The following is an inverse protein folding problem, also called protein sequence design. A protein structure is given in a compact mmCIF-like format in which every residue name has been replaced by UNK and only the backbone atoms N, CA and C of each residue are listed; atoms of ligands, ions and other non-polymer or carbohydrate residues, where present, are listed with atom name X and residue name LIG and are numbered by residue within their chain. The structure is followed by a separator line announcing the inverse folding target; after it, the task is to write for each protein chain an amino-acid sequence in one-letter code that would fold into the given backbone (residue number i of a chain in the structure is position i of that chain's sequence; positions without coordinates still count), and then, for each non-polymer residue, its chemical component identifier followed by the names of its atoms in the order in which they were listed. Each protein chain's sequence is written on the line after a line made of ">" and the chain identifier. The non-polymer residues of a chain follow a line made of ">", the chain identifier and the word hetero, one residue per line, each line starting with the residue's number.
data_IF_462711029268
#
_entry.id   IF_462711029268
#
_cell.length_a   1.000
_cell.length_b   1.000
_cell.length_c   1.000
_cell.angle_alpha   90.00
_cell.angle_beta   90.00
_cell.angle_gamma   90.00
#
_symmetry.space_group_name_H-M   'P 1'
#
loop_
_entity.id
_entity.type
_entity.pdbx_description
1 polymer ?
#
# COMPACT_ATOMS: atom_id res chain seq x y z
N UNK A 1 27.73 2.66 -14.32
CA UNK A 1 26.45 2.03 -15.17
C UNK A 1 25.26 2.18 -14.29
N UNK A 2 24.36 2.41 -14.91
CA UNK A 2 22.86 2.62 -14.59
C UNK A 2 21.84 1.25 -14.49
N UNK A 3 21.32 0.39 -13.46
CA UNK A 3 20.12 -0.71 -13.98
C UNK A 3 20.96 -1.72 -13.26
N UNK A 4 21.93 -2.24 -12.47
CA UNK A 4 22.01 -2.98 -11.50
C UNK A 4 21.24 -3.15 -10.56
N UNK A 5 21.18 -4.75 -9.92
CA UNK A 5 20.34 -4.72 -9.17
C UNK A 5 21.22 -5.08 -7.98
N UNK A 6 20.58 -4.81 -6.87
CA UNK A 6 21.54 -4.88 -5.45
C UNK A 6 21.54 -6.50 -4.72
N UNK A 7 22.28 -6.71 -4.26
CA UNK A 7 22.86 -7.84 -3.95
C UNK A 7 23.11 -9.20 -4.84
N UNK A 8 23.86 -8.58 -6.05
CA UNK A 8 23.85 -9.26 -7.59
C UNK A 8 25.58 -9.64 -7.90
N UNK A 9 26.01 -10.41 -7.72
CA UNK A 9 27.13 -10.48 -8.63
C UNK A 9 27.34 -10.45 -9.98
N UNK A 10 27.65 -9.83 -10.85
CA UNK A 10 27.84 -9.46 -12.14
C UNK A 10 29.51 -9.67 -12.78
N UNK A 11 29.06 -9.68 -13.96
CA UNK A 11 30.81 -9.76 -14.85
C UNK A 11 30.94 -9.09 -15.87
N UNK A 12 32.05 -8.25 -15.63
CA UNK A 12 32.06 -7.47 -17.33
C UNK A 12 33.27 -8.24 -17.88
N UNK A 13 32.90 -8.31 -18.93
CA UNK A 13 33.85 -8.89 -20.18
C UNK A 13 34.50 -7.74 -20.91
N UNK A 14 35.73 -7.54 -21.53
CA UNK A 14 36.31 -6.55 -22.36
C UNK A 14 36.16 -8.02 -23.69
N UNK A 15 35.84 -7.46 -24.51
CA UNK A 15 36.09 -8.04 -26.01
C UNK A 15 36.86 -7.58 -27.03
N UNK A 16 37.71 -8.31 -27.46
CA UNK A 16 38.18 -7.43 -28.94
C UNK A 16 38.00 -8.63 -30.05
N UNK A 17 37.37 -7.98 -31.18
CA UNK A 17 37.14 -8.89 -32.46
C UNK A 17 35.89 -10.45 -31.68
N UNK A 18 35.46 -10.16 -31.07
CA UNK A 18 34.44 -10.82 -30.63
C UNK A 18 35.24 -12.00 -29.46
N UNK A 19 36.02 -11.79 -28.99
CA UNK A 19 36.75 -12.58 -28.34
C UNK A 19 37.04 -12.10 -27.00
N UNK A 20 36.48 -12.51 -25.69
CA UNK A 20 36.44 -12.37 -24.38
C UNK A 20 38.24 -11.92 -24.23
N UNK A 21 38.63 -10.48 -23.86
CA UNK A 21 40.40 -10.68 -23.45
C UNK A 21 40.29 -10.85 -21.82
N UNK A 22 39.34 -10.05 -21.33
CA UNK A 22 39.84 -10.03 -19.88
C UNK A 22 37.87 -9.96 -19.38
N UNK A 23 38.32 -10.54 -18.02
CA UNK A 23 36.56 -10.22 -17.74
C UNK A 23 37.26 -10.02 -15.88
N UNK A 24 35.95 -9.24 -15.14
CA UNK A 24 36.30 -9.02 -13.94
C UNK A 24 34.58 -8.93 -13.08
N UNK A 25 34.79 -9.64 -12.24
CA UNK A 25 33.44 -9.95 -11.10
C UNK A 25 33.26 -8.79 -9.81
N UNK A 26 32.35 -8.08 -10.30
CA UNK A 26 31.97 -7.28 -8.76
C UNK A 26 30.60 -7.47 -8.11
N UNK A 27 30.68 -7.50 -7.07
CA UNK A 27 29.31 -7.46 -6.48
C UNK A 27 28.26 -6.64 -5.95
N UNK A 28 27.27 -5.88 -5.87
CA UNK A 28 26.50 -4.95 -5.47
C UNK A 28 26.17 -5.04 -3.93
N UNK A 29 26.08 -4.06 -3.74
CA UNK A 29 25.92 -3.95 -2.44
C UNK A 29 24.14 -4.53 -1.61
N UNK A 30 23.57 -4.75 -0.71
CA UNK A 30 22.41 -5.53 -0.16
C UNK A 30 21.62 -3.75 -0.28
N UNK A 31 20.50 -3.99 -0.77
CA UNK A 31 19.78 -2.66 -1.05
C UNK A 31 18.49 -2.39 0.67
N UNK A 32 18.17 -1.74 0.44
CA UNK A 32 17.37 -0.69 1.72
C UNK A 32 16.17 -2.06 2.09
N UNK A 33 16.21 -1.52 3.00
CA UNK A 33 14.86 -2.92 3.87
C UNK A 33 13.64 -1.65 3.90
N UNK A 34 12.45 -2.16 3.54
CA UNK A 34 10.91 -1.71 3.52
C UNK A 34 11.14 -1.12 5.14
N UNK A 35 11.06 -0.30 5.24
CA UNK A 35 11.04 0.52 6.99
C UNK A 35 9.19 -0.36 7.25
N UNK A 36 9.45 -0.96 8.56
CA UNK A 36 8.66 -1.88 9.43
C UNK A 36 7.89 -2.69 8.45
N UNK A 37 8.65 -3.47 7.32
CA UNK A 37 8.32 -3.78 6.26
C UNK A 37 7.75 -5.56 7.25
N UNK A 38 8.59 -6.15 8.24
CA UNK A 38 8.02 -7.28 8.98
C UNK A 38 6.66 -7.06 9.83
N UNK A 39 6.04 -5.44 9.67
CA UNK A 39 5.56 -5.28 10.79
C UNK A 39 4.89 -5.32 12.15
N UNK A 40 6.06 -5.90 13.11
CA UNK A 40 6.93 -6.26 13.85
C UNK A 40 6.42 -4.77 15.22
N UNK A 41 6.68 -3.45 14.60
CA UNK A 41 6.59 -2.14 14.99
C UNK A 41 5.08 -1.42 15.15
N UNK A 42 4.50 -1.28 16.03
CA UNK A 42 3.19 -0.42 16.09
C UNK A 42 3.23 0.38 17.41
N UNK A 43 2.54 1.95 17.17
CA UNK A 43 2.62 2.85 18.27
C UNK A 43 0.98 3.55 18.06
N UNK A 44 0.88 3.78 18.80
CA UNK A 44 -0.28 5.00 19.02
C UNK A 44 -0.16 6.50 18.41
N UNK A 45 -0.51 7.13 18.05
CA UNK A 45 -0.46 8.44 18.08
C UNK A 45 -1.95 9.60 18.86
N UNK A 46 -1.86 10.33 19.39
CA UNK A 46 -2.73 10.87 20.04
C UNK A 46 -3.67 12.05 19.08
N UNK A 47 -5.00 11.55 18.36
CA UNK A 47 -5.60 12.27 18.18
C UNK A 47 -6.23 13.17 18.94
N UNK A 48 -6.44 14.31 18.46
CA UNK A 48 -7.42 15.55 19.24
C UNK A 48 -8.52 15.95 18.41
N UNK A 49 -10.14 15.65 19.43
CA UNK A 49 -11.09 16.41 18.08
C UNK A 49 -11.42 18.11 18.20
N UNK A 50 -12.71 17.95 17.93
CA UNK A 50 -12.69 19.41 17.97
C UNK A 50 -13.47 20.39 19.35
N UNK A 51 -13.56 19.27 20.25
CA UNK A 51 -13.40 19.54 21.62
C UNK A 51 -11.96 19.44 22.57
N UNK A 52 -11.15 19.05 22.13
CA UNK A 52 -9.70 19.17 22.77
C UNK A 52 -10.00 17.57 23.71
N UNK A 53 -10.60 16.60 23.33
CA UNK A 53 -10.35 15.41 23.83
C UNK A 53 -9.33 14.45 22.93
N UNK A 54 -8.33 14.05 23.42
CA UNK A 54 -7.56 13.39 23.00
C UNK A 54 -7.75 11.38 22.91
N UNK A 55 -7.42 11.13 21.98
CA UNK A 55 -7.98 9.51 21.85
C UNK A 55 -6.53 8.83 20.84
N UNK A 56 -5.92 7.84 21.19
CA UNK A 56 -5.26 7.20 21.11
C UNK A 56 -5.35 6.22 20.01
N UNK A 57 -4.74 6.09 18.53
CA UNK A 57 -4.63 5.73 17.97
C UNK A 57 -3.66 4.87 17.03
N UNK A 58 -4.09 3.66 16.89
CA UNK A 58 -3.33 2.54 16.76
C UNK A 58 -2.67 2.80 14.97
N UNK A 59 -1.39 2.78 15.13
CA UNK A 59 -0.71 2.90 13.73
C UNK A 59 0.35 1.78 13.17
N UNK A 60 0.53 0.89 12.43
CA UNK A 60 2.07 0.22 12.39
C UNK A 60 2.93 1.08 11.52
N UNK A 61 3.16 1.61 13.04
CA UNK A 61 4.75 1.69 12.71
C UNK A 61 5.53 2.17 14.03
N UNK A 62 6.91 1.75 14.21
CA UNK A 62 7.41 1.92 15.64
C UNK A 62 7.29 3.25 15.91
N UNK A 63 7.23 3.43 17.14
CA UNK A 63 7.26 5.11 17.67
C UNK A 63 8.31 5.71 17.13
N UNK A 64 7.94 6.88 16.61
CA UNK A 64 8.60 8.12 15.73
C UNK A 64 8.63 7.83 14.40
N UNK A 65 8.17 6.67 13.94
CA UNK A 65 8.08 6.44 12.42
C UNK A 65 6.80 7.07 11.98
N UNK A 66 6.61 7.33 10.51
CA UNK A 66 5.50 7.78 9.88
C UNK A 66 5.96 7.42 8.41
N UNK A 67 5.52 5.76 8.45
CA UNK A 67 5.54 5.50 7.13
C UNK A 67 4.48 5.35 6.42
N UNK A 68 3.89 3.99 7.12
CA UNK A 68 2.44 3.33 7.11
C UNK A 68 1.38 4.30 7.65
N UNK A 69 0.14 4.01 6.97
CA UNK A 69 -0.99 4.87 7.46
C UNK A 69 -2.03 3.82 7.16
N UNK A 70 -3.77 4.51 7.86
CA UNK A 70 -4.51 3.65 7.88
C UNK A 70 -5.93 4.61 7.60
N UNK A 71 -7.05 4.09 7.26
CA UNK A 71 -8.09 4.68 7.63
C UNK A 71 -8.76 4.79 8.95
N UNK A 72 -8.33 4.56 10.16
CA UNK A 72 -8.57 4.20 11.38
C UNK A 72 -9.11 5.96 11.96
N UNK A 73 -8.34 6.81 11.20
CA UNK A 73 -8.88 8.04 12.07
C UNK A 73 -10.09 8.22 11.26
N UNK A 74 -11.13 7.93 10.30
CA UNK A 74 -12.34 7.88 9.86
C UNK A 74 -13.29 7.65 11.20
N UNK A 75 -13.27 6.44 12.03
CA UNK A 75 -13.42 5.77 12.68
C UNK A 75 -13.77 6.55 13.87
N UNK A 76 -12.57 7.01 14.55
CA UNK A 76 -12.83 7.83 15.85
C UNK A 76 -13.37 8.73 16.27
N UNK A 77 -13.32 9.69 14.70
CA UNK A 77 -13.96 11.23 14.69
C UNK A 77 -15.44 11.15 14.39
N UNK A 78 -16.14 9.89 13.76
CA UNK A 78 -17.64 9.82 13.98
C UNK A 78 -17.94 9.09 15.22
N UNK A 79 -17.24 8.54 16.15
CA UNK A 79 -17.41 7.47 17.66
C UNK A 79 -17.02 8.42 18.74
N UNK A 80 -17.49 9.82 18.70
CA UNK A 80 -16.88 10.82 19.46
C UNK A 80 -15.17 9.88 20.66
N UNK A 81 -14.35 9.57 19.51
CA UNK A 81 -13.07 9.46 19.10
C UNK A 81 -12.73 7.73 20.60
N UNK A 82 -14.17 6.96 20.93
CA UNK A 82 -13.54 6.02 21.59
C UNK A 82 -13.17 4.55 21.05
N UNK A 83 -11.85 4.43 20.65
CA UNK A 83 -11.44 3.36 20.12
C UNK A 83 -12.00 2.03 20.34
N UNK A 84 -12.86 1.57 21.59
CA UNK A 84 -13.28 0.59 21.95
C UNK A 84 -14.32 0.72 21.13
N UNK A 85 -15.02 1.26 21.09
CA UNK A 85 -16.60 1.26 20.10
C UNK A 85 -16.54 0.38 18.66
N UNK A 86 -15.27 0.57 17.91
CA UNK A 86 -14.52 -0.04 16.62
C UNK A 86 -13.43 -0.92 16.19
N UNK A 87 -13.44 -1.79 16.04
CA UNK A 87 -12.16 -2.60 15.55
C UNK A 87 -11.98 -1.98 14.29
N UNK A 88 -10.87 -1.10 14.72
CA UNK A 88 -9.90 -0.58 13.67
C UNK A 88 -9.99 -1.31 12.26
N UNK A 89 -9.79 0.21 11.39
CA UNK A 89 -9.82 -0.90 9.75
C UNK A 89 -8.43 -1.86 9.97
N UNK A 90 -7.27 -0.90 10.26
CA UNK A 90 -6.07 -1.56 10.44
C UNK A 90 -5.32 -1.60 11.85
N UNK A 91 -5.02 -3.13 12.00
CA UNK A 91 -4.62 -2.96 13.22
C UNK A 91 -3.67 -4.61 13.42
N UNK A 92 -2.69 -4.16 14.45
CA UNK A 92 -1.68 -5.65 14.79
C UNK A 92 -2.70 -7.16 15.16
N UNK A 93 -2.89 -7.95 14.71
CA UNK A 93 -3.11 -9.49 15.00
C UNK A 93 -3.14 -9.36 15.85
N UNK A 94 -4.20 -9.60 16.84
CA UNK A 94 -3.90 -10.31 18.46
C UNK A 94 -2.87 -11.80 19.03
N UNK A 95 -3.49 -12.64 17.42
CA UNK A 95 -2.91 -13.94 17.32
C UNK A 95 -1.90 -14.16 17.19
N UNK A 96 -1.16 -13.77 15.85
CA UNK A 96 -0.12 -13.51 15.11
C UNK A 96 0.65 -12.27 15.39
N UNK A 97 1.29 -11.55 16.58
CA UNK A 97 2.04 -10.95 16.66
C UNK A 97 2.76 -10.39 15.97
N UNK A 98 3.39 -9.28 15.00
CA UNK A 98 4.08 -8.30 13.87
C UNK A 98 3.34 -9.02 12.74
N UNK A 99 1.71 -9.40 12.68
CA UNK A 99 1.44 -9.20 11.58
C UNK A 99 0.06 -7.72 11.23
N UNK A 100 -0.10 -7.36 10.39
CA UNK A 100 -1.10 -6.02 10.58
C UNK A 100 -2.34 -6.60 9.74
N UNK A 101 -3.36 -7.11 10.41
CA UNK A 101 -4.92 -7.35 10.19
C UNK A 101 -5.40 -6.09 9.20
N UNK A 102 -5.69 -6.25 8.27
CA UNK A 102 -6.96 -5.55 7.81
C UNK A 102 -8.55 -6.03 7.40
N UNK A 103 -9.56 -5.08 7.94
CA UNK A 103 -10.93 -5.23 8.33
C UNK A 103 -11.98 -4.44 7.42
N UNK A 104 -12.47 -4.99 6.55
CA UNK A 104 -13.62 -3.96 6.21
C UNK A 104 -14.59 -4.10 7.04
N UNK A 105 -15.52 -3.02 6.36
CA UNK A 105 -16.56 -2.26 7.87
C UNK A 105 -17.66 -1.71 7.34
N UNK A 106 -18.84 -1.55 7.81
CA UNK A 106 -19.73 -1.10 7.77
C UNK A 106 -19.70 0.08 8.72
N UNK A 107 -19.13 1.67 8.19
CA UNK A 107 -19.65 2.71 9.74
C UNK A 107 -20.88 3.15 9.54
N UNK A 108 -21.45 3.30 10.78
CA UNK A 108 -22.87 3.50 11.19
C UNK A 108 -23.78 3.15 10.78
N UNK A 109 -24.11 1.55 10.53
CA UNK A 109 -24.37 0.90 9.79
C UNK A 109 -25.04 0.85 8.08
N UNK A 110 -24.46 1.51 7.61
CA UNK A 110 -24.94 2.06 5.87
C UNK A 110 -23.68 2.85 5.06
N UNK A 111 -22.32 3.13 5.69
CA UNK A 111 -21.07 3.67 4.74
C UNK A 111 -20.19 2.00 4.77
N UNK A 112 -19.94 1.69 3.78
CA UNK A 112 -19.06 0.80 3.75
C UNK A 112 -17.65 1.60 3.76
N UNK A 113 -16.22 0.53 4.60
CA UNK A 113 -14.99 1.23 4.28
C UNK A 113 -14.67 -0.04 4.46
N UNK A 114 -13.22 -0.05 3.16
CA UNK A 114 -12.92 -1.32 3.22
C UNK A 114 -11.58 -1.10 4.48
N UNK A 115 -11.04 -2.29 4.56
CA UNK A 115 -9.80 -2.30 5.33
C UNK A 115 -8.69 -1.90 4.55
N UNK A 116 -7.88 -0.95 5.04
CA UNK A 116 -6.55 -0.57 4.09
C UNK A 116 -5.54 -0.43 4.67
N UNK A 117 -4.00 -0.16 4.29
CA UNK A 117 -2.97 -0.02 5.14
C UNK A 117 -2.08 0.55 3.78
N UNK A 118 -1.46 1.48 3.91
CA UNK A 118 -0.61 2.24 2.66
C UNK A 118 0.55 2.97 3.15
N UNK A 119 1.54 3.11 2.45
CA UNK A 119 2.73 4.31 2.62
C UNK A 119 2.23 5.72 2.21
N UNK A 120 1.76 6.20 3.32
CA UNK A 120 1.10 7.90 2.74
C UNK A 120 0.90 8.28 4.32
N UNK A 121 -0.35 9.34 3.70
CA UNK A 121 -0.78 10.01 4.90
C UNK A 121 -2.05 9.88 5.31
N UNK A 122 -3.41 10.15 5.84
CA UNK A 122 -4.69 10.17 6.05
C UNK A 122 -5.11 11.36 6.61
N UNK A 123 -6.19 11.84 5.62
CA UNK A 123 -6.60 13.20 6.09
C UNK A 123 -8.53 12.92 6.36
N UNK A 124 -8.88 13.01 7.19
CA UNK A 124 -10.38 12.82 7.49
C UNK A 124 -10.79 14.00 7.94
N UNK A 125 -12.26 14.53 6.87
CA UNK A 125 -12.71 15.36 6.97
C UNK A 125 -14.46 15.22 6.70
N UNK A 126 -15.28 15.85 7.38
CA UNK A 126 -16.83 15.22 7.50
C UNK A 126 -16.74 13.85 7.01
N UNK A 127 -17.15 13.97 5.96
CA UNK A 127 -17.66 12.53 5.33
C UNK A 127 -16.66 11.63 4.61
N UNK A 128 -15.92 12.37 4.40
CA UNK A 128 -14.57 12.03 3.03
C UNK A 128 -13.02 11.80 4.11
N UNK A 129 -12.84 10.57 3.40
CA UNK A 129 -11.19 10.29 4.03
C UNK A 129 -10.31 10.59 2.44
N UNK A 130 -9.17 10.79 2.38
CA UNK A 130 -8.72 11.33 1.79
C UNK A 130 -6.83 10.55 2.00
N UNK A 131 -6.69 9.75 1.27
CA UNK A 131 -5.37 8.79 1.42
C UNK A 131 -4.38 9.55 0.34
N UNK A 132 -3.31 10.15 0.97
CA UNK A 132 -2.18 10.94 1.00
C UNK A 132 -1.33 10.34 0.27
N UNK A 133 -1.09 9.24 -0.76
CA UNK A 133 0.20 8.00 -1.32
C UNK A 133 1.32 8.96 -1.65
N UNK A 134 2.61 8.75 -1.01
CA UNK A 134 3.95 8.41 -1.03
C UNK A 134 4.40 8.80 0.32
N UNK A 135 5.82 8.18 0.42
CA UNK A 135 6.27 8.63 1.19
C UNK A 135 7.68 8.86 0.39
N UNK A 136 8.94 9.69 1.02
CA UNK A 136 9.94 9.66 0.83
C UNK A 136 10.94 8.06 1.41
N UNK A 137 11.78 7.41 0.41
CA UNK A 137 12.74 6.32 0.39
C UNK A 137 13.94 6.21 -0.01
N UNK A 138 14.99 5.99 0.63
CA UNK A 138 16.16 6.24 0.10
C UNK A 138 16.83 5.10 -0.66
N UNK A 139 16.46 5.16 -2.17
CA UNK A 139 17.10 4.04 -3.04
C UNK A 139 17.97 3.77 -3.71
N UNK A 140 18.59 2.89 -2.85
CA UNK A 140 19.77 2.85 -3.48
C UNK A 140 20.26 1.97 -4.61
N UNK A 141 18.96 0.73 -4.46
CA UNK A 141 19.16 -0.21 -5.50
C UNK A 141 17.83 -0.16 -6.34
N UNK A 142 17.96 -0.73 -7.79
CA UNK A 142 16.19 -1.02 -8.11
C UNK A 142 15.70 -2.69 -7.60
N UNK A 143 14.88 -3.10 -6.97
CA UNK A 143 14.10 -4.12 -6.98
C UNK A 143 13.45 -5.39 -8.16
N UNK A 144 14.03 -6.35 -8.12
CA UNK A 144 12.99 -7.54 -9.21
C UNK A 144 11.47 -7.36 -9.10
N UNK A 145 11.35 -7.31 -7.67
CA UNK A 145 9.84 -7.97 -7.46
C UNK A 145 9.60 -7.02 -5.94
N UNK A 146 8.43 -6.86 -5.34
CA UNK A 146 8.02 -6.64 -4.06
C UNK A 146 7.45 -8.22 -3.65
N UNK A 147 8.08 -8.77 -2.30
CA UNK A 147 7.80 -10.10 -1.82
C UNK A 147 6.50 -9.32 -0.46
N UNK A 148 6.18 -10.26 -0.40
CA UNK A 148 5.01 -10.33 0.72
C UNK A 148 4.47 -11.39 0.94
N UNK A 149 3.83 -11.66 2.35
CA UNK A 149 2.93 -12.82 2.49
C UNK A 149 1.40 -12.04 3.36
N UNK A 150 0.46 -13.04 2.85
CA UNK A 150 -0.99 -12.52 2.99
C UNK A 150 -1.60 -14.08 3.57
N UNK A 151 -2.61 -13.54 4.13
CA UNK A 151 -3.60 -14.31 4.27
C UNK A 151 -5.05 -13.56 3.84
N UNK A 152 -6.28 -13.95 3.83
CA UNK A 152 -7.50 -13.43 3.25
C UNK A 152 -8.71 -13.84 3.32
N UNK A 153 -9.41 -13.40 3.74
CA UNK A 153 -10.99 -13.34 3.04
C UNK A 153 -11.58 -13.10 2.44
N UNK A 154 -12.16 -13.89 1.44
CA UNK A 154 -12.99 -12.72 0.09
C UNK A 154 -14.28 -13.36 0.07
N UNK A 155 -15.50 -11.92 0.26
CA UNK A 155 -16.47 -12.72 0.48
C UNK A 155 -17.06 -12.12 -1.23
N UNK A 156 -18.54 -12.15 -1.21
CA UNK A 156 -19.52 -11.69 -2.37
C UNK A 156 -19.48 -10.16 -2.18
N UNK A 157 -19.74 -9.18 -3.05
CA UNK A 157 -19.83 -7.78 -2.91
C UNK A 157 -21.23 -7.58 -2.60
N UNK A 158 -21.44 -7.38 -1.55
CA UNK A 158 -22.97 -6.88 -0.20
C UNK A 158 -22.95 -5.54 -0.31
N UNK A 159 -22.36 -4.48 -0.16
CA UNK A 159 -22.45 -3.08 -0.92
C UNK A 159 -21.85 -2.68 -1.78
N UNK A 160 -23.14 -1.89 -2.70
CA UNK A 160 -21.95 -1.02 -3.24
C UNK A 160 -22.70 0.65 -3.22
N UNK A 161 -21.63 1.28 -3.22
CA UNK A 161 -21.85 2.87 -3.19
C UNK A 161 -22.66 3.66 -4.56
N UNK A 162 -22.83 4.53 -3.71
CA UNK A 162 -23.95 5.57 -4.86
C UNK A 162 -23.21 5.96 -6.02
N UNK A 163 -21.86 6.27 -5.83
CA UNK A 163 -20.93 7.18 -6.67
C UNK A 163 -20.42 5.79 -7.84
N UNK A 164 -20.26 4.73 -7.46
CA UNK A 164 -19.64 3.66 -8.41
C UNK A 164 -20.43 3.18 -9.36
N UNK A 165 -19.88 3.84 -10.77
CA UNK A 165 -20.58 4.17 -12.03
C UNK A 165 -21.26 2.51 -12.67
N UNK A 166 -20.40 1.75 -12.45
CA UNK A 166 -20.70 -0.21 -12.57
C UNK A 166 -21.00 -0.80 -11.40
N UNK A 167 -21.04 -0.30 -10.17
CA UNK A 167 -21.69 -0.65 -9.45
C UNK A 167 -22.78 -1.47 -9.31
N UNK A 168 -23.89 -1.45 -10.16
CA UNK A 168 -24.82 -2.83 -10.17
C UNK A 168 -24.25 -3.92 -10.88
N UNK A 169 -23.09 -3.63 -11.78
CA UNK A 169 -22.84 -4.86 -12.50
C UNK A 169 -21.85 -5.62 -11.11
N UNK A 170 -21.30 -5.39 -10.17
CA UNK A 170 -20.68 -6.10 -9.65
C UNK A 170 -21.74 -6.59 -8.08
N UNK A 171 -22.64 -5.97 -7.66
CA UNK A 171 -23.55 -6.61 -6.48
C UNK A 171 -23.60 -8.05 -6.77
N UNK A 172 -23.26 -8.70 -5.54
CA UNK A 172 -23.15 -10.21 -5.46
C UNK A 172 -21.92 -10.96 -6.17
N UNK A 173 -21.46 -10.59 -7.07
CA UNK A 173 -20.04 -10.96 -7.35
C UNK A 173 -19.26 -11.34 -6.50
N UNK A 174 -18.09 -12.02 -6.73
CA UNK A 174 -16.99 -12.20 -6.39
C UNK A 174 -16.17 -10.53 -5.99
N UNK A 175 -15.86 -10.10 -4.44
CA UNK A 175 -15.05 -9.45 -4.46
C UNK A 175 -13.26 -9.43 -4.76
N UNK A 176 -12.98 -8.99 -4.54
CA UNK A 176 -11.14 -8.97 -4.48
C UNK A 176 -10.44 -7.75 -4.31
N UNK A 177 -9.43 -8.49 -3.06
CA UNK A 177 -8.52 -7.39 -2.53
C UNK A 177 -7.05 -7.13 -3.45
N UNK A 178 -6.31 -6.01 -3.31
CA UNK A 178 -5.63 -5.81 -4.09
C UNK A 178 -4.35 -5.10 -2.88
N UNK A 179 -2.61 -6.05 -3.53
CA UNK A 179 -1.73 -5.18 -2.74
C UNK A 179 -1.08 -5.01 -3.77
N UNK A 180 -0.41 -3.73 -4.46
CA UNK A 180 0.41 -2.76 -5.24
C UNK A 180 1.80 -1.77 -4.72
N UNK A 181 2.32 -2.25 -4.80
CA UNK A 181 3.51 -1.40 -5.03
C UNK A 181 4.16 -0.10 -6.36
N UNK A 182 4.07 0.66 -5.60
CA UNK A 182 5.17 1.71 -7.02
C UNK A 182 5.84 2.61 -6.57
N UNK A 183 7.29 2.45 -7.62
CA UNK A 183 8.30 3.16 -7.37
C UNK A 183 8.11 4.73 -8.12
N UNK A 184 7.48 5.91 -7.30
CA UNK A 184 7.57 7.03 -8.20
C UNK A 184 8.58 8.23 -8.02
N UNK A 185 8.92 9.30 -9.21
CA UNK A 185 9.17 10.33 -8.90
C UNK A 185 8.51 11.64 -8.56
N UNK A 186 7.62 11.63 -7.27
CA UNK A 186 6.50 12.78 -7.28
C UNK A 186 6.99 13.81 -6.27
N UNK A 187 6.54 15.13 -6.54
CA UNK A 187 6.63 16.44 -6.08
C UNK A 187 6.19 17.03 -4.99
N UNK A 188 5.14 16.26 -4.52
CA UNK A 188 4.06 15.99 -3.68
C UNK A 188 3.02 14.64 -3.66
N UNK A 189 2.16 14.59 -2.92
CA UNK A 189 1.39 13.27 -2.11
C UNK A 189 0.52 13.56 -3.26
N UNK A 190 -0.20 12.09 -3.50
CA UNK A 190 -1.25 12.32 -4.37
C UNK A 190 -2.54 11.58 -3.64
N UNK A 191 -3.20 12.38 -3.64
CA UNK A 191 -4.39 12.81 -3.19
C UNK A 191 -5.68 11.50 -3.47
N UNK A 192 -5.92 10.63 -3.36
CA UNK A 192 -7.25 9.92 -3.63
C UNK A 192 -8.25 10.19 -2.37
N UNK A 193 -9.95 11.10 -2.80
CA UNK A 193 -10.58 11.67 -1.63
C UNK A 193 -11.91 10.19 -1.74
N UNK A 194 -12.14 10.16 -0.86
CA UNK A 194 -13.40 9.23 -1.26
C UNK A 194 -14.76 9.38 0.17
N UNK A 195 -16.30 9.60 0.16
CA UNK A 195 -16.74 9.37 0.92
C UNK A 195 -18.17 9.52 0.57
N UNK A 196 -19.21 10.49 0.49
CA UNK A 196 -20.45 10.71 0.31
C UNK A 196 -20.35 11.45 -0.96
N UNK A 197 -19.33 11.51 -1.73
CA UNK A 197 -19.04 12.40 -2.91
C UNK A 197 -18.80 11.00 -4.30
N UNK A 198 -18.82 11.50 -5.47
CA UNK A 198 -17.95 10.63 -5.97
C UNK A 198 -16.20 10.35 -6.02
N UNK A 199 -15.43 10.12 -6.42
CA UNK A 199 -13.99 9.57 -5.81
C UNK A 199 -13.52 10.09 -6.63
N UNK A 200 -12.29 11.07 -6.16
CA UNK A 200 -11.61 12.03 -6.74
C UNK A 200 -9.67 11.69 -6.70
N UNK A 201 -9.06 11.65 -7.65
CA UNK A 201 -8.03 12.01 -7.85
C UNK A 201 -7.48 10.19 -7.99
N UNK A 202 -8.51 9.23 -8.56
CA UNK A 202 -8.42 7.87 -8.95
C UNK A 202 -7.18 7.64 -9.81
N UNK A 203 -6.31 6.50 -9.17
CA UNK A 203 -5.61 6.37 -10.48
C UNK A 203 -4.88 4.60 -10.23
N UNK A 204 -4.35 4.48 -11.02
CA UNK A 204 -3.99 2.74 -10.94
C UNK A 204 -2.19 3.10 -11.37
N UNK A 205 -1.60 2.40 -11.21
CA UNK A 205 -0.32 2.01 -11.22
C UNK A 205 -0.25 1.35 -12.92
N UNK A 206 -1.03 0.29 -12.86
CA UNK A 206 -0.71 -0.49 -14.03
C UNK A 206 -0.81 0.27 -15.32
N UNK A 207 -1.85 1.17 -15.71
CA UNK A 207 -2.19 1.60 -16.64
C UNK A 207 -1.41 3.13 -17.20
N UNK A 208 -1.28 3.74 -15.37
CA UNK A 208 -1.12 5.26 -15.78
C UNK A 208 0.28 5.50 -15.31
N UNK A 209 1.51 5.98 -16.27
CA UNK A 209 2.66 6.56 -16.27
C UNK A 209 2.92 7.84 -15.63
N UNK A 210 1.89 8.51 -15.35
CA UNK A 210 2.18 9.93 -14.28
C UNK A 210 1.07 10.24 -14.41
N UNK A 211 1.32 11.23 -12.99
CA UNK A 211 0.60 12.18 -12.69
C UNK A 211 0.60 13.33 -12.55
N UNK A 212 0.08 14.21 -12.05
CA UNK A 212 0.00 16.03 -11.90
C UNK A 212 1.30 16.33 -10.94
N UNK A 213 1.69 15.65 -9.96
CA UNK A 213 2.41 14.84 -8.62
C UNK A 213 3.73 14.63 -9.74
N UNK A 214 4.11 13.49 -10.64
CA UNK A 214 5.42 13.52 -11.49
C UNK A 214 4.82 12.11 -11.68
N UNK A 215 6.39 11.19 -12.08
CA UNK A 215 6.33 10.14 -13.15
C UNK A 215 6.06 9.11 -12.32
N UNK A 216 5.69 7.75 -12.69
CA UNK A 216 5.67 6.45 -12.11
C UNK A 216 6.32 5.92 -12.75
N UNK A 217 7.58 5.00 -12.17
CA UNK A 217 8.67 4.91 -12.95
C UNK A 217 8.71 2.97 -12.83
N UNK A 218 7.40 2.67 -12.09
CA UNK A 218 7.42 0.67 -12.32
C UNK A 218 6.34 0.43 -10.83
N UNK A 219 6.02 -0.16 -11.25
CA UNK A 219 5.15 -0.81 -10.26
C UNK A 219 4.67 -2.37 -10.02
N UNK A 220 4.34 -2.98 -9.03
CA UNK A 220 3.78 -4.75 -8.95
C UNK A 220 2.40 -4.62 -8.80
N UNK A 221 2.16 -5.22 -9.08
CA UNK A 221 0.43 -5.59 -8.63
C UNK A 221 -0.21 -7.37 -8.10
N UNK A 222 -0.57 -7.14 -7.07
CA UNK A 222 -1.25 -8.36 -7.05
C UNK A 222 -2.82 -8.11 -6.64
N UNK A 223 -3.75 -8.80 -7.54
CA UNK A 223 -5.32 -8.81 -7.14
C UNK A 223 -5.53 -10.18 -6.36
N UNK A 224 -6.27 -10.37 -5.85
CA UNK A 224 -6.75 -11.42 -4.76
C UNK A 224 -8.32 -11.84 -4.75
N UNK A 225 -8.34 -12.75 -5.63
CA UNK A 225 -9.84 -12.93 -5.95
C UNK A 225 -10.63 -14.50 -5.16
N UNK A 226 -9.89 -14.64 -4.43
CA UNK A 226 -9.70 -15.91 -3.81
C UNK A 226 -9.47 -16.00 -2.11
N UNK A 227 -10.36 -16.37 -1.07
CA UNK A 227 -9.71 -16.68 0.41
C UNK A 227 -8.84 -17.83 0.59
N UNK A 228 -7.65 -16.81 1.15
CA UNK A 228 -6.76 -17.76 1.44
C UNK A 228 -6.21 -17.76 3.43
N UNK A 229 -6.82 -19.23 3.52
CA UNK A 229 -7.11 -19.37 5.04
C UNK A 229 -5.33 -19.68 5.51
N UNK A 230 -4.67 -20.22 5.15
CA UNK A 230 -3.10 -20.72 5.06
C UNK A 230 -2.28 -19.16 4.78
N UNK A 231 -1.20 -19.20 5.37
CA UNK A 231 -0.50 -17.82 4.45
C UNK A 231 0.26 -18.30 3.34
N UNK A 232 -0.17 -17.11 2.42
CA UNK A 232 0.61 -17.45 0.60
C UNK A 232 1.68 -16.50 0.71
N UNK A 233 3.04 -16.81 0.53
CA UNK A 233 4.11 -15.99 -0.63
C UNK A 233 3.92 -15.10 -1.41
N UNK A 234 4.09 -14.15 -1.95
CA UNK A 234 3.49 -13.84 -3.09
C UNK A 234 4.85 -12.89 -3.47
N UNK A 235 4.63 -12.79 -4.73
CA UNK A 235 5.99 -12.01 -4.99
C UNK A 235 5.75 -11.47 -6.67
N UNK A 236 5.43 -10.08 -5.87
CA UNK A 236 4.84 -9.25 -7.22
C UNK A 236 6.27 -8.25 -8.12
N UNK A 237 5.94 -9.16 -9.20
CA UNK A 237 7.53 -8.59 -10.18
C UNK A 237 6.91 -6.55 -10.82
N UNK A 238 8.14 -6.31 -10.98
CA UNK A 238 7.99 -4.93 -11.42
C UNK A 238 8.03 -5.11 -12.81
N UNK A 239 7.10 -3.85 -13.12
CA UNK A 239 6.93 -3.58 -14.70
C UNK A 239 7.13 -2.34 -14.70
N UNK A 240 8.85 -1.90 -15.14
CA UNK A 240 9.29 -0.97 -15.01
C UNK A 240 8.78 0.24 -16.23
N UNK A 241 8.42 1.22 -16.22
CA UNK A 241 8.03 1.89 -17.19
C UNK A 241 9.69 2.82 -17.93
N UNK A 242 10.17 3.25 -16.75
CA UNK A 242 11.67 3.74 -17.37
C UNK A 242 12.61 2.99 -16.92
N UNK A 243 13.36 2.15 -17.56
CA UNK A 243 14.32 1.11 -16.88
C UNK A 243 15.58 1.81 -16.92
N UNK A 244 15.72 3.22 -17.37
CA UNK A 244 16.92 3.71 -17.61
C UNK A 244 17.07 5.28 -16.79
N UNK A 245 15.65 5.16 -15.85
CA UNK A 245 15.57 6.21 -15.51
C UNK A 245 17.05 6.23 -14.05
N UNK A 246 16.96 7.59 -13.68
CA UNK A 246 17.85 7.81 -12.55
C UNK A 246 16.75 7.07 -11.21
N UNK A 247 18.16 6.72 -10.20
CA UNK A 247 17.70 6.47 -9.01
C UNK A 247 16.27 7.67 -8.47
N UNK A 248 15.26 7.21 -8.11
CA UNK A 248 13.99 8.23 -7.48
C UNK A 248 14.66 8.58 -6.21
N UNK A 249 15.76 8.66 -5.53
CA UNK A 249 16.26 8.49 -4.40
C UNK A 249 16.11 9.90 -4.29
N UNK A 250 16.33 11.34 -5.14
CA UNK A 250 16.18 12.34 -4.84
C UNK A 250 14.91 12.97 -4.72
N UNK A 251 13.60 12.62 -5.25
CA UNK A 251 12.42 12.89 -4.82
C UNK A 251 11.57 13.00 -3.43
N UNK A 252 11.48 14.03 -3.30
CA UNK A 252 10.55 14.08 -2.20
C UNK A 252 9.18 13.10 -1.86
N UNK A 253 8.58 12.11 -2.91
CA UNK A 253 8.08 11.20 -2.31
C UNK A 253 8.38 9.98 -3.23
N UNK A 254 8.79 8.95 -3.22
CA UNK A 254 9.70 8.10 -3.85
C UNK A 254 8.50 6.62 -4.16
N UNK A 255 8.27 6.26 -2.95
CA UNK A 255 7.44 4.84 -2.50
C UNK A 255 6.13 5.09 -2.39
N UNK A 256 5.23 4.24 -2.85
CA UNK A 256 3.73 3.80 -2.72
C UNK A 256 3.93 2.16 -2.51
N UNK A 257 3.18 2.06 -1.34
CA UNK A 257 2.69 0.64 -1.03
C UNK A 257 1.55 0.99 -0.43
N UNK A 258 0.40 -0.14 -1.35
CA UNK A 258 -1.03 -0.31 -0.98
C UNK A 258 -1.67 -1.55 -0.66
N UNK A 259 -2.84 -1.75 0.42
CA UNK A 259 -2.94 -3.10 0.77
C UNK A 259 -4.41 -2.75 1.13
N UNK A 260 -5.26 -3.12 0.48
CA UNK A 260 -6.72 -3.06 -0.01
C UNK A 260 -7.72 -4.08 0.25
N UNK A 261 -8.94 -4.53 1.26
CA UNK A 261 -9.36 -5.61 1.46
C UNK A 261 -10.62 -5.66 0.05
N UNK A 262 -10.61 -4.60 -0.31
CA UNK A 262 -11.70 -4.53 -1.73
C UNK A 262 -11.31 -3.71 -2.38
N UNK A 263 -10.86 -3.82 -3.76
CA UNK A 263 -10.67 -3.22 -4.92
C UNK A 263 -10.89 -2.03 -5.52
N UNK A 264 -12.46 -2.19 -5.00
CA UNK A 264 -13.28 -0.70 -5.82
C UNK A 264 -14.02 0.16 -4.48
N UNK A 265 -12.77 -0.29 -3.34
CA UNK A 265 -12.89 0.74 -1.99
C UNK A 265 -13.24 2.02 -2.21
N UNK A 266 -12.30 2.72 -3.07
CA UNK A 266 -12.70 4.33 -3.18
C UNK A 266 -13.98 4.51 -3.55
N UNK A 267 -14.62 3.59 -4.36
CA UNK A 267 -16.11 3.96 -4.21
C UNK A 267 -17.12 3.53 -3.74
N UNK A 268 -16.60 2.43 -2.02
CA UNK A 268 -17.71 2.49 -1.06
C UNK A 268 -18.16 1.13 -1.51
N UNK A 269 -17.84 0.70 -2.43
CA UNK A 269 -18.22 -1.07 -3.12
C UNK A 269 -16.81 -2.02 -2.54
N UNK A 270 -18.01 -2.70 -1.82
CA UNK A 270 -16.90 -4.23 -1.17
C UNK A 270 -17.78 -5.42 -0.85
N UNK A 271 -17.25 -6.07 0.22
CA UNK A 271 -17.53 -7.21 0.70
C UNK A 271 -17.36 -6.61 2.34
N UNK A 272 -18.00 -6.10 2.92
CA UNK A 272 -18.03 -5.91 4.49
C UNK A 272 -17.38 -7.12 5.21
N UNK A 273 -17.57 -7.90 5.43
CA UNK A 273 -17.13 -9.14 5.71
C UNK A 273 -15.42 -9.72 5.09
N UNK A 274 -14.86 -8.75 3.88
CA UNK A 274 -13.39 -9.00 4.02
C UNK A 274 -12.57 -9.13 5.12
N UNK A 275 -11.46 -9.93 5.07
CA UNK A 275 -10.11 -9.38 5.84
C UNK A 275 -8.94 -9.99 5.08
N UNK A 276 -7.69 -9.29 5.61
CA UNK A 276 -6.36 -9.38 4.87
C UNK A 276 -6.09 -9.63 5.92
N UNK A 277 -4.99 -9.72 6.40
CA UNK A 277 -3.38 -10.14 7.17
C UNK A 277 -2.18 -10.34 6.17
N UNK A 278 -1.47 -9.15 6.54
CA UNK A 278 -0.07 -8.50 5.54
C UNK A 278 0.96 -8.69 7.16
N UNK A 279 2.07 -9.69 6.11
CA UNK A 279 3.46 -9.16 6.47
C UNK A 279 4.48 -9.62 5.93
N UNK A 280 6.03 -9.56 6.15
CA UNK A 280 6.94 -9.89 5.23
C UNK A 280 7.73 -8.56 4.46
N UNK A 281 6.91 -7.89 4.29
CA UNK A 281 7.33 -6.91 3.20
C UNK A 281 9.11 -6.95 2.61
N UNK A 282 8.96 -7.69 1.36
CA UNK A 282 10.91 -7.45 1.36
C UNK A 282 10.90 -7.22 0.14
N UNK A 283 12.24 -6.57 -0.52
CA UNK A 283 12.84 -6.31 -2.27
C UNK A 283 13.42 -7.66 -2.61
N UNK A 284 12.90 -8.05 -3.51
CA UNK A 284 13.83 -9.10 -3.83
C UNK A 284 14.92 -8.22 -5.34
N UNK A 285 15.81 -8.57 -4.78
CA UNK A 285 16.95 -7.83 -6.11
C UNK A 285 17.61 -8.64 -7.09
#
# INVERSE_FOLDING_TARGET
>A
GTGFFAATTYEVRISKDGQAVDSKEFATAVGDKIPNGDMSGWSKRIWIDGSNNEFPITYPNPEGMKVWDSGNNAFLEQNNGEETLFTPLCRQDETEPGTARLQARMVLGFVFAPGNMFTGDFDYSGFSGTVNFGKPYAWTARPRALKVRYKAQIGKIDKVGSYDPDGASYQDKQDCARIFVAVVNWKAQHGVTSGMTAPTGMWDPATAKSLDEGAILGYGDLVITQTATGWIEATLPFNWYAKDAANPASAPFSLVISCATSMRGDYLTGCSTNTMQVDDFEWAY
#
